data_IF_887357703654
#
_entry.id   IF_887357703654
#
_cell.length_a   1.000
_cell.length_b   1.000
_cell.length_c   1.000
_cell.angle_alpha   90.00
_cell.angle_beta   90.00
_cell.angle_gamma   90.00
#
_symmetry.space_group_name_H-M   'P 1'
#
loop_
_entity.id
_entity.type
_entity.pdbx_description
1 polymer ?
#
# COMPACT_ATOMS: atom_id res chain seq x y z
N UNK A 1 8.27 26.37 9.61
CA UNK A 1 6.77 26.06 8.59
C UNK A 1 5.22 25.93 9.44
N UNK A 2 4.33 26.36 8.66
CA UNK A 2 2.74 25.87 9.23
C UNK A 2 2.68 24.44 9.78
N UNK A 3 2.28 24.08 10.30
CA UNK A 3 1.59 23.04 10.99
C UNK A 3 -0.21 22.83 9.84
N UNK A 4 -0.01 21.00 9.57
CA UNK A 4 -1.22 20.65 9.16
C UNK A 4 -2.49 21.50 9.48
N UNK A 5 -2.72 21.54 10.90
CA UNK A 5 -4.03 22.71 10.99
C UNK A 5 -4.13 23.64 10.41
N UNK A 6 -2.63 24.33 10.86
CA UNK A 6 -2.65 25.32 10.61
C UNK A 6 -3.31 25.78 8.75
N UNK A 7 -2.61 25.30 8.00
CA UNK A 7 -2.65 25.19 6.82
C UNK A 7 -4.57 24.66 6.52
N UNK A 8 -4.72 23.85 7.01
CA UNK A 8 -6.35 23.41 7.07
C UNK A 8 -7.01 24.45 7.69
N UNK A 9 -7.10 25.52 8.76
CA UNK A 9 -7.67 26.74 9.03
C UNK A 9 -7.64 28.07 7.87
N UNK A 10 -6.39 28.09 7.44
CA UNK A 10 -6.21 29.05 6.00
C UNK A 10 -7.13 28.88 5.15
N UNK A 11 -7.31 27.48 4.40
CA UNK A 11 -7.63 26.84 3.44
C UNK A 11 -9.04 27.19 3.96
N UNK A 12 -9.75 26.54 4.63
CA UNK A 12 -11.01 26.93 5.20
C UNK A 12 -11.39 28.07 5.22
N UNK A 13 -10.27 29.12 5.37
CA UNK A 13 -10.93 30.79 5.41
C UNK A 13 -10.75 31.32 3.84
N UNK A 14 -10.32 30.46 3.08
CA UNK A 14 -10.18 30.80 2.12
C UNK A 14 -8.67 31.04 0.98
N UNK A 15 -8.13 30.46 2.19
CA UNK A 15 -6.03 30.76 1.12
C UNK A 15 -5.94 29.39 0.50
N UNK A 16 -7.25 28.65 -0.50
CA UNK A 16 -6.59 27.51 -1.50
C UNK A 16 -5.44 27.48 -2.00
N UNK A 17 -5.02 28.22 -1.95
CA UNK A 17 -3.88 28.02 -2.86
C UNK A 17 -2.37 27.51 -1.76
N UNK A 18 -3.05 27.45 -0.20
CA UNK A 18 -2.21 26.82 0.15
C UNK A 18 -2.12 24.96 0.86
N UNK A 19 -3.22 24.78 -0.15
CA UNK A 19 -3.89 23.28 -0.34
C UNK A 19 -2.39 22.24 -1.41
N UNK A 20 -1.86 23.24 -2.02
CA UNK A 20 -0.30 22.77 -2.51
C UNK A 20 0.28 22.36 -1.51
N UNK A 21 0.33 23.32 -0.46
CA UNK A 21 1.74 22.52 0.64
C UNK A 21 1.26 21.09 1.61
N UNK A 22 -0.20 21.31 1.48
CA UNK A 22 -0.43 19.91 2.52
C UNK A 22 -0.20 18.78 1.37
N UNK A 23 -0.72 19.05 -0.40
CA UNK A 23 -0.41 18.05 -1.61
C UNK A 23 1.03 17.45 -1.40
N UNK A 24 1.71 18.72 -1.20
CA UNK A 24 3.69 18.20 -1.19
C UNK A 24 3.99 17.37 -0.47
N UNK A 25 3.20 17.84 0.89
CA UNK A 25 3.72 17.37 2.41
C UNK A 25 3.46 15.34 1.88
N UNK A 26 2.40 15.13 1.48
CA UNK A 26 1.61 14.04 1.42
C UNK A 26 1.90 12.93 0.36
N UNK A 27 2.25 13.85 -0.64
CA UNK A 27 2.13 12.75 -2.23
C UNK A 27 2.86 11.82 -2.19
N UNK A 28 4.16 11.85 -1.75
CA UNK A 28 4.70 10.69 -1.94
C UNK A 28 4.67 9.27 -1.29
N UNK A 29 4.03 9.94 0.04
CA UNK A 29 3.54 8.67 0.98
C UNK A 29 2.24 8.12 0.07
N UNK A 30 1.31 8.96 0.15
CA UNK A 30 -0.14 8.43 -0.51
C UNK A 30 0.27 8.05 -2.29
N UNK A 31 1.12 8.45 -3.08
CA UNK A 31 1.72 7.72 -4.18
C UNK A 31 2.34 6.37 -3.88
N UNK A 32 2.91 5.75 -3.05
CA UNK A 32 3.47 5.16 -2.42
C UNK A 32 2.14 3.95 -2.09
N UNK A 33 1.12 3.95 -1.26
CA UNK A 33 0.11 3.28 -0.43
C UNK A 33 -0.66 2.89 -1.70
N UNK A 34 -1.28 3.66 -2.46
CA UNK A 34 -1.85 3.80 -4.10
C UNK A 34 -1.08 2.72 -4.61
N UNK A 35 -0.15 2.87 -5.14
CA UNK A 35 0.89 2.13 -5.91
C UNK A 35 0.65 0.69 -5.44
N UNK A 36 1.53 0.02 -3.89
CA UNK A 36 1.41 -1.09 -3.68
C UNK A 36 0.00 -1.60 -3.29
N UNK A 37 -0.83 -0.97 -3.22
CA UNK A 37 -2.49 -1.37 -3.14
C UNK A 37 -3.16 -1.98 -4.57
N UNK A 38 -2.94 -1.06 -5.22
CA UNK A 38 -3.27 -1.84 -6.96
C UNK A 38 -2.13 -2.86 -7.62
N UNK A 39 -0.78 -3.33 -7.45
CA UNK A 39 -0.69 -3.84 -7.20
C UNK A 39 -0.74 -5.36 -7.49
N UNK A 40 -1.46 -5.29 -6.44
CA UNK A 40 -2.47 -6.90 -6.23
C UNK A 40 -3.34 -7.12 -7.32
N UNK A 41 -3.81 -6.42 -8.12
CA UNK A 41 -4.13 -6.51 -9.61
C UNK A 41 -3.90 -5.91 -10.97
N UNK A 42 -2.54 -5.69 -10.48
CA UNK A 42 -1.36 -5.44 -12.17
C UNK A 42 -2.07 -4.17 -12.54
N UNK A 43 -2.50 -3.11 -11.73
CA UNK A 43 -3.19 -1.90 -12.32
C UNK A 43 -2.15 -0.67 -11.62
N UNK A 44 -0.95 -0.81 -11.19
CA UNK A 44 0.01 0.52 -10.89
C UNK A 44 0.48 1.14 -11.83
N UNK A 45 0.15 0.90 -12.58
CA UNK A 45 -0.02 2.16 -13.89
C UNK A 45 -0.86 3.37 -13.69
N UNK A 46 -2.27 2.97 -12.94
CA UNK A 46 -2.85 3.76 -12.47
C UNK A 46 -2.61 4.39 -11.12
N UNK A 47 -0.96 4.43 -10.67
CA UNK A 47 -1.34 4.95 -9.37
C UNK A 47 -1.64 6.42 -9.05
N UNK A 48 -0.66 7.25 -10.13
CA UNK A 48 -0.63 8.87 -10.43
C UNK A 48 -1.94 9.18 -10.51
N UNK A 49 -2.97 8.52 -11.05
CA UNK A 49 -4.17 9.13 -11.49
C UNK A 49 -5.07 8.98 -9.96
N UNK A 50 -4.98 7.61 -9.32
CA UNK A 50 -5.80 7.01 -8.23
C UNK A 50 -4.80 8.13 -6.87
N UNK A 51 -3.79 8.35 -7.01
CA UNK A 51 -3.09 9.20 -6.14
C UNK A 51 -3.90 11.21 -6.08
N UNK A 52 -3.88 11.30 -7.55
CA UNK A 52 -4.58 12.79 -7.50
C UNK A 52 -5.88 12.84 -7.58
N UNK A 53 -6.85 12.03 -7.93
CA UNK A 53 -8.29 11.74 -7.42
C UNK A 53 -8.42 11.21 -5.76
N UNK A 54 -7.34 11.27 -4.95
CA UNK A 54 -7.07 10.85 -3.97
C UNK A 54 -7.31 12.28 -3.17
N UNK A 55 -6.46 13.27 -3.75
CA UNK A 55 -6.06 14.51 -3.02
C UNK A 55 -7.31 15.43 -3.34
N UNK A 56 -7.79 14.68 -5.02
CA UNK A 56 -8.98 15.78 -5.63
C UNK A 56 -10.51 15.81 -4.84
N UNK A 57 -10.58 14.37 -4.03
CA UNK A 57 -12.11 13.68 -3.22
C UNK A 57 -11.39 14.64 -1.71
N UNK A 58 -10.11 14.73 -1.22
CA UNK A 58 -9.53 15.26 -0.23
C UNK A 58 -9.45 16.86 -0.10
N UNK A 59 -9.45 17.59 -1.28
CA UNK A 59 -9.78 18.68 -1.43
C UNK A 59 -11.61 19.48 -1.22
N UNK A 60 -12.29 18.39 -2.25
CA UNK A 60 -13.41 18.38 -1.82
C UNK A 60 -14.23 18.28 -0.69
N UNK A 61 -13.61 17.24 -0.11
CA UNK A 61 -14.47 17.58 1.65
C UNK A 61 -13.66 18.06 2.38
N UNK A 62 -12.64 18.36 2.06
CA UNK A 62 -11.83 19.66 3.42
C UNK A 62 -12.63 20.50 4.28
N UNK A 63 -13.68 20.84 4.07
CA UNK A 63 -14.60 22.24 4.59
C UNK A 63 -14.90 21.06 5.58
N UNK A 64 -15.39 19.27 5.66
CA UNK A 64 -16.04 19.03 6.26
C UNK A 64 -14.97 17.93 7.52
N UNK A 65 -13.72 18.21 6.99
CA UNK A 65 -12.88 17.22 7.96
C UNK A 65 -12.86 18.23 9.78
N UNK A 66 -13.14 16.91 10.47
CA UNK A 66 -12.78 17.82 11.52
C UNK A 66 -11.55 17.30 12.92
N UNK A 67 -10.38 17.82 13.37
CA UNK A 67 -9.04 18.03 13.55
C UNK A 67 -9.55 17.17 14.70
N UNK A 68 -11.02 16.95 15.43
CA UNK A 68 -10.91 16.06 16.85
C UNK A 68 -11.16 14.92 16.32
N UNK A 69 -11.72 14.70 15.10
CA UNK A 69 -11.81 13.08 14.98
C UNK A 69 -10.15 11.94 14.31
N UNK A 70 -9.60 12.74 14.02
CA UNK A 70 -8.36 12.07 13.28
C UNK A 70 -7.45 13.08 13.21
N UNK A 71 -6.13 12.86 13.14
CA UNK A 71 -5.01 13.54 12.22
C UNK A 71 -5.88 13.42 10.70
N UNK A 72 -4.88 14.72 10.01
CA UNK A 72 -5.20 15.12 8.71
C UNK A 72 -4.43 13.62 7.80
N UNK A 73 -3.70 13.19 8.50
CA UNK A 73 -2.69 11.62 7.99
C UNK A 73 -3.62 10.70 7.65
N UNK A 74 -4.06 10.00 8.60
CA UNK A 74 -5.15 9.18 9.19
C UNK A 74 -6.21 9.53 8.08
N UNK A 75 -6.95 10.63 8.01
CA UNK A 75 -8.39 11.05 7.43
C UNK A 75 -8.04 10.87 5.76
N UNK A 76 -6.57 11.67 5.22
CA UNK A 76 -6.43 11.45 3.87
C UNK A 76 -5.99 9.96 3.53
N UNK A 77 -5.52 9.03 4.55
CA UNK A 77 -5.44 7.91 4.48
C UNK A 77 -6.68 7.17 4.05
N UNK A 78 -7.72 7.14 4.48
CA UNK A 78 -9.15 6.84 4.57
C UNK A 78 -9.14 7.20 3.31
N UNK A 79 -9.48 8.11 2.40
CA UNK A 79 -9.89 8.43 1.40
C UNK A 79 -8.87 7.61 0.11
N UNK A 80 -7.63 7.26 0.37
CA UNK A 80 -6.81 7.01 -0.52
C UNK A 80 -7.54 5.36 -0.42
N UNK A 81 -7.64 4.99 0.56
CA UNK A 81 -8.23 3.32 0.96
C UNK A 81 -9.26 3.72 0.05
N UNK A 82 -10.02 4.32 0.53
CA UNK A 82 -11.74 4.24 -0.22
C UNK A 82 -11.62 4.44 -1.79
N UNK A 83 -10.68 5.00 -2.42
CA UNK A 83 -10.41 5.72 -3.36
C UNK A 83 -9.88 4.21 -4.57
N UNK A 84 -8.65 3.55 -3.75
CA UNK A 84 -8.15 2.36 -4.56
C UNK A 84 -9.23 0.85 -4.44
N UNK A 85 -10.09 0.83 -3.43
CA UNK A 85 -11.22 0.38 -3.42
C UNK A 85 -12.23 0.18 -4.37
N UNK A 86 -12.13 1.23 -4.79
CA UNK A 86 -13.42 1.90 -5.75
C UNK A 86 -12.83 1.24 -6.81
N UNK A 87 -11.47 2.11 -7.30
CA UNK A 87 -11.02 1.56 -8.51
C UNK A 87 -10.92 -0.08 -8.61
N UNK A 88 -9.95 -1.09 -7.80
CA UNK A 88 -10.23 -2.07 -7.51
C UNK A 88 -11.76 -3.12 -7.95
N UNK A 89 -12.49 -2.22 -7.58
CA UNK A 89 -14.28 -3.13 -8.03
C UNK A 89 -14.44 -2.25 -9.02
N UNK A 90 -13.75 -1.56 -9.44
CA UNK A 90 -14.41 -1.22 -11.19
C UNK A 90 -13.74 -2.04 -11.98
N UNK A 91 -12.80 -2.36 -11.52
CA UNK A 91 -11.90 -3.41 -12.89
C UNK A 91 -11.86 -4.71 -12.51
N UNK A 92 -12.64 -5.12 -11.69
CA UNK A 92 -13.52 -5.91 -11.55
C UNK A 92 -14.76 -6.21 -11.98
N UNK A 93 -15.79 -5.63 -12.26
CA UNK A 93 -16.69 -5.63 -12.73
C UNK A 93 -16.73 -5.31 -14.14
N UNK A 94 -15.57 -4.36 -14.76
CA UNK A 94 -15.29 -4.38 -16.51
C UNK A 94 -14.85 -5.84 -16.83
N UNK A 95 -13.95 -6.51 -15.86
CA UNK A 95 -13.41 -8.08 -16.04
C UNK A 95 -14.98 -8.86 -16.34
N UNK A 96 -15.77 -9.04 -15.63
CA UNK A 96 -17.05 -9.94 -15.36
C UNK A 96 -17.92 -9.66 -16.68
N UNK A 97 -17.66 -8.26 -17.42
CA UNK A 97 -18.83 -8.00 -18.87
C UNK A 97 -17.18 -8.05 -20.02
N UNK A 98 -16.43 -8.72 -19.69
CA UNK A 98 -15.67 -9.05 -21.56
C UNK A 98 -15.26 -10.64 -20.82
N UNK A 99 -15.49 -11.40 -21.21
CA UNK A 99 -15.09 -12.48 -21.33
C UNK A 99 -13.80 -12.73 -22.88
N UNK A 100 -13.05 -13.44 -22.49
CA UNK A 100 -12.19 -13.14 -23.94
C UNK A 100 -10.68 -12.18 -23.59
N UNK A 101 -9.86 -12.33 -22.87
CA UNK A 101 -8.56 -12.13 -23.83
C UNK A 101 -7.60 -11.97 -22.87
N UNK A 102 -6.41 -13.37 -22.77
CA UNK A 102 -5.74 -13.50 -21.44
C UNK A 102 -4.09 -12.68 -22.41
N UNK A 103 -4.08 -11.39 -21.58
CA UNK A 103 -2.51 -10.79 -22.03
C UNK A 103 -1.62 -10.53 -20.93
N UNK A 104 -0.77 -11.40 -21.44
CA UNK A 104 0.66 -11.62 -20.01
C UNK A 104 1.52 -11.24 -21.25
N UNK A 105 2.28 -9.34 -20.83
CA UNK A 105 3.36 -9.23 -21.96
C UNK A 105 4.68 -9.88 -20.97
N UNK A 106 4.65 -10.95 -21.93
CA UNK A 106 6.47 -11.42 -21.24
C UNK A 106 7.28 -10.41 -21.56
N UNK A 107 8.27 -10.09 -20.40
CA UNK A 107 9.23 -9.29 -20.36
C UNK A 107 10.31 -9.72 -20.72
N UNK A 108 11.29 -9.03 -21.29
CA UNK A 108 13.13 -9.61 -22.08
C UNK A 108 13.09 -9.56 -20.40
N UNK A 109 14.00 -11.14 -20.78
CA UNK A 109 15.04 -12.33 -19.96
C UNK A 109 16.50 -11.52 -20.72
N UNK A 110 17.33 -10.21 -19.64
CA UNK A 110 18.34 -9.37 -19.61
C UNK A 110 19.14 -10.23 -18.51
N UNK A 111 20.42 -11.57 -18.81
CA UNK A 111 21.12 -11.90 -17.91
C UNK A 111 21.90 -11.12 -17.60
N UNK A 112 22.01 -10.84 -15.87
CA UNK A 112 23.18 -10.64 -14.99
C UNK A 112 23.27 -10.95 -13.81
N UNK A 113 24.16 -10.81 -12.76
CA UNK A 113 25.24 -11.74 -12.01
C UNK A 113 24.46 -12.28 -10.89
N UNK A 114 24.28 -13.90 -10.72
CA UNK A 114 23.27 -14.81 -9.60
C UNK A 114 23.09 -13.70 -8.57
N UNK A 115 24.09 -13.17 -7.48
CA UNK A 115 23.65 -12.79 -6.35
C UNK A 115 22.86 -11.59 -6.49
N UNK A 116 22.39 -10.63 -7.66
CA UNK A 116 21.57 -9.85 -7.34
C UNK A 116 20.52 -10.34 -8.39
N UNK A 117 20.46 -11.55 -9.08
CA UNK A 117 19.27 -12.61 -9.22
C UNK A 117 18.68 -12.73 -8.25
N UNK A 118 19.83 -13.58 -7.56
CA UNK A 118 18.75 -14.39 -6.01
C UNK A 118 18.20 -12.95 -5.06
N UNK A 119 18.85 -11.79 -5.07
CA UNK A 119 17.83 -10.88 -4.52
C UNK A 119 17.08 -10.37 -4.74
N UNK A 120 16.77 -10.15 -6.47
CA UNK A 120 15.50 -9.83 -6.89
C UNK A 120 14.77 -11.03 -6.71
N UNK A 121 14.92 -11.65 -6.67
CA UNK A 121 14.12 -12.89 -6.50
C UNK A 121 13.28 -13.06 -5.19
N UNK A 122 14.03 -13.24 -4.27
CA UNK A 122 13.64 -12.61 -2.56
C UNK A 122 12.65 -11.62 -3.01
N UNK A 123 12.90 -10.53 -3.34
CA UNK A 123 12.10 -9.01 -3.28
C UNK A 123 10.72 -9.21 -3.96
N UNK A 124 10.88 -10.13 -4.91
CA UNK A 124 9.67 -10.01 -6.31
C UNK A 124 8.85 -11.33 -5.08
N UNK A 125 9.50 -12.10 -4.57
CA UNK A 125 8.55 -13.24 -3.72
C UNK A 125 7.99 -12.54 -2.75
N UNK A 126 8.46 -11.71 -1.69
CA UNK A 126 8.08 -11.05 -0.54
C UNK A 126 6.73 -9.63 -1.51
N UNK A 127 7.37 -9.60 -2.51
CA UNK A 127 6.10 -8.68 -2.71
C UNK A 127 4.72 -9.53 -3.55
N UNK A 128 4.99 -10.67 -4.32
CA UNK A 128 4.13 -11.32 -4.81
C UNK A 128 2.87 -11.95 -3.01
N UNK A 129 3.74 -12.63 -2.34
CA UNK A 129 3.45 -12.82 -0.88
C UNK A 129 2.33 -11.86 -0.60
N UNK A 130 2.79 -10.45 -0.23
CA UNK A 130 2.06 -9.38 0.07
C UNK A 130 0.53 -8.57 -1.24
N UNK A 131 1.24 -9.21 -1.92
CA UNK A 131 -0.15 -8.94 -3.02
C UNK A 131 -1.46 -9.70 -3.39
N UNK A 132 -0.93 -11.17 -2.18
CA UNK A 132 -1.89 -12.29 -2.42
C UNK A 132 -2.63 -12.16 -1.10
N UNK A 133 -2.29 -11.46 -0.12
CA UNK A 133 -2.96 -10.71 0.99
C UNK A 133 -4.44 -10.48 0.64
N UNK A 134 -5.72 -10.85 1.44
CA UNK A 134 -6.67 -10.30 1.65
C UNK A 134 -6.57 -8.72 1.76
N UNK A 135 -7.51 -7.99 1.39
CA UNK A 135 -7.73 -6.11 0.84
C UNK A 135 -7.47 -5.62 2.28
N UNK A 136 -7.87 -6.10 3.51
CA UNK A 136 -7.72 -5.77 4.75
C UNK A 136 -6.66 -5.84 5.29
N UNK A 137 -5.99 -7.35 5.00
CA UNK A 137 -4.69 -7.63 6.04
C UNK A 137 -3.23 -7.09 4.87
N UNK A 138 -3.73 -6.71 3.85
CA UNK A 138 -2.60 -5.83 2.70
C UNK A 138 -2.80 -4.48 3.20
N UNK A 139 -3.90 -4.12 3.60
CA UNK A 139 -4.19 -2.58 3.95
C UNK A 139 -3.42 -2.00 5.32
N UNK A 140 -3.39 -3.34 6.48
CA UNK A 140 -2.88 -3.05 7.52
C UNK A 140 -1.27 -3.32 7.33
N UNK A 141 -1.17 -4.24 6.65
CA UNK A 141 0.10 -4.18 6.42
C UNK A 141 1.58 -3.68 6.11
N UNK A 142 1.12 -2.66 4.64
CA UNK A 142 1.61 -1.62 4.26
C UNK A 142 1.32 -0.47 5.12
N UNK A 143 0.13 0.02 5.61
CA UNK A 143 0.12 1.23 6.84
C UNK A 143 1.03 1.25 7.90
N UNK A 144 0.89 -0.50 8.62
CA UNK A 144 2.13 -0.36 9.47
C UNK A 144 3.97 -0.48 9.06
N UNK A 145 3.76 -1.34 7.73
CA UNK A 145 5.35 -1.41 7.54
C UNK A 145 5.99 -0.12 6.83
N UNK A 146 5.78 -0.07 5.89
CA UNK A 146 5.65 0.95 4.69
C UNK A 146 5.49 2.63 5.36
N UNK A 147 4.47 2.69 6.20
CA UNK A 147 3.76 4.45 6.32
C UNK A 147 3.93 4.33 8.08
N UNK A 148 4.36 3.72 8.77
CA UNK A 148 5.20 3.58 9.78
C UNK A 148 4.04 3.60 10.91
N UNK A 149 2.57 3.81 10.52
CA UNK A 149 1.28 3.94 11.41
C UNK A 149 1.46 3.44 12.19
N UNK A 150 0.32 3.96 13.68
CA UNK A 150 0.18 3.20 14.97
C UNK A 150 -1.28 2.37 14.60
N UNK A 151 -1.24 1.74 15.66
CA UNK A 151 -2.70 0.58 15.48
C UNK A 151 -3.88 1.58 15.78
N UNK A 152 -3.79 2.31 16.32
CA UNK A 152 -4.98 3.35 16.12
C UNK A 152 -5.36 3.84 15.40
N UNK A 153 -4.22 4.65 14.52
CA UNK A 153 -4.21 5.53 12.94
C UNK A 153 -5.07 4.24 11.85
N UNK A 154 -4.48 2.95 12.28
CA UNK A 154 -4.81 2.05 11.19
C UNK A 154 -6.37 1.41 11.61
N UNK A 155 -6.72 1.59 12.67
CA UNK A 155 -8.05 1.46 12.93
C UNK A 155 -8.60 2.35 12.21
N UNK A 156 -8.26 3.44 12.95
CA UNK A 156 -9.24 4.37 12.20
C UNK A 156 -9.91 4.42 10.60
N UNK A 157 -8.40 3.90 9.91
CA UNK A 157 -8.55 3.96 8.04
C UNK A 157 -8.92 2.64 8.17
N UNK A 158 -9.29 1.51 8.21
CA UNK A 158 -9.74 0.91 8.02
C UNK A 158 -11.25 0.40 9.00
N UNK A 159 -11.54 1.05 9.83
CA UNK A 159 -12.85 1.34 10.25
C UNK A 159 -13.13 -0.16 10.95
N UNK A 160 -11.71 -0.33 12.34
CA UNK A 160 -11.84 -1.68 12.45
C UNK A 160 -11.54 -0.94 13.89
N UNK A 161 -11.32 -2.30 15.01
CA UNK A 161 -10.85 -2.25 16.32
C UNK A 161 -9.44 -2.45 16.56
N UNK A 162 -8.52 -1.78 17.39
CA UNK A 162 -7.38 -2.02 17.55
C UNK A 162 -6.81 -3.48 17.99
N UNK A 163 -8.20 -4.53 18.40
CA UNK A 163 -7.52 -5.51 18.55
C UNK A 163 -8.19 -6.13 17.30
N UNK A 164 -8.93 -5.94 16.13
CA UNK A 164 -8.56 -6.41 14.58
C UNK A 164 -7.65 -6.57 13.72
N UNK A 165 -7.46 -5.13 14.00
CA UNK A 165 -5.60 -4.42 13.50
C UNK A 165 -4.47 -5.13 14.19
N UNK A 166 -4.46 -5.88 15.42
CA UNK A 166 -3.12 -6.66 15.61
C UNK A 166 -3.83 -8.02 14.80
N UNK A 167 -4.67 -8.57 15.47
CA UNK A 167 -5.42 -9.73 14.48
C UNK A 167 -4.89 -9.93 13.00
N UNK A 168 -5.05 -8.68 11.96
CA UNK A 168 -5.06 -8.79 10.99
C UNK A 168 -3.60 -8.74 10.45
N UNK A 169 -2.62 -8.21 11.26
CA UNK A 169 -1.20 -8.06 11.33
C UNK A 169 -0.66 -9.25 11.07
N UNK A 170 -1.05 -9.72 12.55
CA UNK A 170 -0.71 -11.23 12.75
C UNK A 170 -0.83 -12.25 11.60
N UNK A 171 -2.18 -11.97 11.05
CA UNK A 171 -2.69 -13.27 9.87
C UNK A 171 -1.75 -12.69 8.58
N UNK A 172 -1.31 -11.25 8.16
CA UNK A 172 -0.78 -10.88 7.28
C UNK A 172 0.41 -11.47 7.23
N UNK A 173 1.31 -11.19 8.35
CA UNK A 173 2.58 -11.65 8.38
C UNK A 173 3.23 -13.39 8.58
N UNK A 174 1.74 -14.02 9.36
CA UNK A 174 1.71 -15.70 8.81
C UNK A 174 1.95 -15.90 7.33
N UNK A 175 0.63 -15.07 6.95
CA UNK A 175 0.85 -15.78 5.32
C UNK A 175 1.67 -15.59 4.61
N UNK A 176 2.44 -14.46 4.44
CA UNK A 176 3.68 -13.60 4.05
C UNK A 176 4.53 -15.12 3.96
N UNK A 177 5.15 -15.08 5.67
CA UNK A 177 6.17 -16.47 5.78
C UNK A 177 6.05 -17.70 5.38
N UNK A 178 4.37 -18.60 5.58
CA UNK A 178 4.68 -19.64 5.27
C UNK A 178 4.59 -19.02 3.42
N UNK A 179 4.45 -18.82 2.96
CA UNK A 179 4.71 -18.61 1.69
C UNK A 179 5.52 -18.28 0.50
N UNK A 180 6.73 -17.79 1.88
CA UNK A 180 8.24 -17.56 1.80
C UNK A 180 8.65 -18.86 2.77
N UNK A 181 8.39 -19.67 3.30
CA UNK A 181 8.68 -21.08 4.07
C UNK A 181 9.29 -21.92 2.92
N UNK A 182 8.34 -22.26 1.70
CA UNK A 182 9.11 -22.80 0.61
C UNK A 182 10.64 -23.15 0.08
N UNK A 183 10.62 -21.36 0.34
CA UNK A 183 12.06 -21.23 -0.42
C UNK A 183 13.36 -20.99 0.74
N UNK A 184 12.96 -21.21 1.84
CA UNK A 184 14.12 -21.44 2.94
C UNK A 184 13.96 -22.37 3.19
N UNK A 185 13.59 -23.78 2.63
CA UNK A 185 13.70 -25.19 2.99
C UNK A 185 14.26 -25.90 1.67
N UNK A 186 14.45 -25.31 0.83
CA UNK A 186 15.14 -25.96 -0.21
C UNK A 186 16.62 -26.49 0.67
N UNK A 187 16.88 -27.73 0.22
CA UNK A 187 18.00 -28.47 0.62
C UNK A 187 19.15 -28.39 -0.02
N UNK A 188 19.54 -27.12 -0.95
CA UNK A 188 20.52 -26.89 -1.27
C UNK A 188 20.85 -25.75 -0.74
N UNK A 189 19.99 -24.68 0.06
CA UNK A 189 20.61 -23.66 0.80
C UNK A 189 20.52 -23.96 2.00
N UNK A 190 20.17 -25.11 2.26
CA UNK A 190 20.59 -25.40 4.15
C UNK A 190 22.04 -26.04 4.54
N UNK A 191 22.26 -26.60 3.00
CA UNK A 191 23.95 -26.66 2.71
C UNK A 191 24.99 -25.99 2.92
N UNK A 192 24.40 -24.47 2.36
CA UNK A 192 25.72 -23.53 2.25
C UNK A 192 25.80 -22.95 3.38
N UNK A 193 24.24 -22.67 4.26
CA UNK A 193 23.89 -22.06 5.46
C UNK A 193 24.68 -22.89 6.52
N UNK A 194 24.73 -24.18 6.81
CA UNK A 194 25.48 -25.07 7.67
C UNK A 194 27.19 -24.66 7.41
N UNK A 195 27.13 -24.74 6.19
CA UNK A 195 29.14 -24.46 5.73
C UNK A 195 29.46 -23.23 6.77
N UNK A 196 28.37 -22.21 6.32
CA UNK A 196 28.91 -20.97 6.39
C UNK A 196 29.03 -20.58 8.07
N UNK A 197 28.39 -21.65 8.47
CA UNK A 197 28.52 -21.23 10.42
C UNK A 197 29.79 -22.56 10.87
N UNK A 198 30.37 -23.25 10.08
CA UNK A 198 31.66 -23.76 10.23
C UNK A 198 32.79 -23.53 10.12
N UNK A 199 33.02 -22.04 9.41
CA UNK A 199 34.17 -20.74 9.56
C UNK A 199 33.87 -20.10 10.37
#
# INVERSE_FOLDING_TARGET
MLTDSQLIREIKDGNVELYSTLMSRYQKKILSFVFHMLKSAKLEIMAEDVCSETFYKAYRSLSSFREVDASFSTWLYTIARNTVLSELRKQKTSHLSLDDSTYIPAAPMEAAPEQRLLRNEKVLMVREAINSLPEKQRSALILREYDGMDYQEIANILGQTVSSVKSLLFRARASVKTQLESYFTEPSMMKEYEEMKLR
#
